data_IF_850154341014
#
_entry.id   IF_850154341014
#
_cell.length_a   1.000
_cell.length_b   1.000
_cell.length_c   1.000
_cell.angle_alpha   90.00
_cell.angle_beta   90.00
_cell.angle_gamma   90.00
#
_symmetry.space_group_name_H-M   'P 1'
#
loop_
_entity.id
_entity.type
_entity.pdbx_description
1 polymer ?
#
# COMPACT_ATOMS: atom_id res chain seq x y z
N UNK A 1 -18.18 11.59 3.87
CA UNK A 1 -17.97 12.36 3.15
C UNK A 1 -17.88 12.21 1.90
N UNK A 2 -18.46 13.19 0.63
CA UNK A 2 -17.92 12.58 -0.65
C UNK A 2 -16.67 12.36 -0.72
N UNK A 3 -16.02 11.44 -1.81
CA UNK A 3 -14.95 11.34 -2.39
C UNK A 3 -14.69 11.94 -3.93
N UNK A 4 -14.19 13.61 -4.04
CA UNK A 4 -14.46 13.89 -4.84
C UNK A 4 -13.07 13.20 -6.48
N UNK A 5 -12.03 12.71 -4.97
CA UNK A 5 -11.61 11.78 -6.33
C UNK A 5 -11.81 10.42 -6.36
N UNK A 6 -13.12 10.13 -5.99
CA UNK A 6 -13.45 8.35 -5.49
C UNK A 6 -13.25 7.29 -6.76
N UNK A 7 -12.74 7.66 -7.83
CA UNK A 7 -12.26 6.80 -8.59
C UNK A 7 -10.82 6.64 -8.52
N UNK A 8 -10.18 7.86 -8.36
CA UNK A 8 -8.46 8.79 -8.44
C UNK A 8 -7.94 7.56 -7.80
N UNK A 9 -6.72 6.96 -8.59
CA UNK A 9 -6.02 6.10 -8.14
C UNK A 9 -6.61 5.06 -7.15
N UNK A 10 -7.95 4.55 -7.98
CA UNK A 10 -8.59 3.32 -7.08
C UNK A 10 -7.72 2.04 -7.33
N UNK A 11 -6.98 2.26 -8.75
CA UNK A 11 -6.29 0.85 -9.34
C UNK A 11 -5.36 0.81 -8.66
N UNK A 12 -4.37 1.68 -8.15
CA UNK A 12 -3.24 1.92 -7.35
C UNK A 12 -3.09 1.79 -5.97
N UNK A 13 -4.13 2.51 -5.46
CA UNK A 13 -3.59 2.42 -4.02
C UNK A 13 -4.25 1.80 -2.50
N UNK A 14 -4.69 0.52 -3.35
CA UNK A 14 -4.78 -0.73 -2.45
C UNK A 14 -3.06 -1.48 -2.74
N UNK A 15 -2.16 -0.98 -3.65
CA UNK A 15 -0.84 -1.64 -4.03
C UNK A 15 0.20 -0.69 -3.05
N UNK A 16 -0.31 0.26 -3.18
CA UNK A 16 0.51 1.19 -1.64
C UNK A 16 0.46 0.68 -0.94
N UNK A 17 -0.80 0.53 -0.12
CA UNK A 17 -0.83 0.58 1.27
C UNK A 17 -0.28 -0.89 1.52
N UNK A 18 -0.77 -1.88 0.79
CA UNK A 18 0.47 -3.03 1.29
C UNK A 18 1.68 -2.71 1.00
N UNK A 19 2.05 -2.06 0.45
CA UNK A 19 3.79 -1.67 0.08
C UNK A 19 4.10 -1.16 1.64
N UNK A 20 3.49 0.05 1.81
CA UNK A 20 3.37 0.87 3.24
C UNK A 20 3.13 -0.23 4.58
N UNK A 21 2.29 -0.60 4.44
CA UNK A 21 1.82 -2.39 6.23
C UNK A 21 3.43 -2.84 5.92
N UNK A 22 3.86 -3.47 4.70
CA UNK A 22 5.21 -4.25 4.92
C UNK A 22 6.44 -3.84 5.34
N UNK A 23 6.58 -2.59 4.75
CA UNK A 23 7.29 -1.32 5.04
C UNK A 23 7.82 -1.36 6.69
N UNK A 24 6.97 -1.81 7.72
CA UNK A 24 6.97 -1.80 8.75
C UNK A 24 7.37 -3.25 9.31
N UNK A 25 7.20 -4.28 8.75
CA UNK A 25 7.41 -5.58 9.17
C UNK A 25 6.75 -6.44 7.91
N UNK A 26 7.55 -7.49 8.02
CA UNK A 26 6.73 -8.75 7.48
C UNK A 26 5.36 -8.93 8.14
N UNK A 27 4.24 -9.26 7.35
CA UNK A 27 2.96 -9.45 7.45
C UNK A 27 2.39 -10.57 6.54
N UNK A 28 1.47 -11.54 7.00
CA UNK A 28 0.33 -12.26 6.09
C UNK A 28 -0.75 -11.11 5.75
N UNK A 29 -1.54 -11.49 4.89
CA UNK A 29 -2.40 -10.85 4.51
C UNK A 29 -3.33 -10.36 5.63
N UNK A 30 -3.96 -11.11 6.67
CA UNK A 30 -5.30 -10.51 7.34
C UNK A 30 -4.62 -9.02 8.25
N UNK A 31 -2.96 -9.71 8.84
CA UNK A 31 -2.44 -8.62 9.43
C UNK A 31 -2.33 -7.21 8.62
N UNK A 32 -2.24 -7.77 7.52
CA UNK A 32 -2.18 -6.24 6.34
C UNK A 32 -3.86 -5.40 6.15
N UNK A 33 -4.70 -6.65 6.20
CA UNK A 33 -5.96 -5.80 6.56
C UNK A 33 -6.09 -5.17 7.25
N UNK A 34 -6.18 -5.30 8.80
CA UNK A 34 -5.66 -4.77 10.31
C UNK A 34 -5.26 -3.40 10.21
N UNK A 35 -3.74 -3.68 9.79
CA UNK A 35 -2.97 -2.78 9.68
C UNK A 35 -3.43 -1.64 8.66
N UNK A 36 -4.23 -1.62 7.62
CA UNK A 36 -3.92 -0.81 6.28
C UNK A 36 -5.79 0.04 7.01
N UNK A 37 -6.72 -1.07 7.67
CA UNK A 37 -8.09 0.14 8.37
C UNK A 37 -7.38 0.91 9.18
N UNK A 38 -6.43 0.73 10.06
CA UNK A 38 -6.22 1.32 11.29
C UNK A 38 -5.83 2.88 10.88
N UNK A 39 -4.61 2.53 9.58
CA UNK A 39 -4.33 3.46 8.90
C UNK A 39 -5.11 4.64 7.81
N UNK A 40 -6.62 3.98 7.05
CA UNK A 40 -6.95 4.68 6.79
C UNK A 40 -8.40 5.30 6.72
N UNK A 41 -8.83 4.17 7.90
CA UNK A 41 -9.97 3.75 8.52
C UNK A 41 -11.16 3.04 7.46
N UNK A 42 -10.76 2.59 6.50
CA UNK A 42 -11.21 1.59 5.55
C UNK A 42 -10.67 0.47 5.57
N UNK A 43 -11.66 -0.84 5.29
CA UNK A 43 -11.37 -2.41 5.55
C UNK A 43 -11.37 -2.48 4.09
N UNK A 44 -9.73 -3.07 3.56
CA UNK A 44 -10.14 -3.78 1.52
C UNK A 44 -10.37 -4.70 2.12
N UNK A 45 -11.68 -5.56 0.98
CA UNK A 45 -12.25 -6.61 1.19
C UNK A 45 -11.21 -7.54 0.69
N UNK A 46 -11.34 -9.28 1.20
CA UNK A 46 -9.80 -10.33 0.64
C UNK A 46 -9.45 -10.28 -0.73
N UNK A 47 -10.09 -9.74 -1.79
CA UNK A 47 -9.88 -10.03 -3.02
C UNK A 47 -9.40 -8.67 -3.49
N UNK A 48 -9.81 -7.95 -3.10
CA UNK A 48 -9.08 -6.22 -3.54
C UNK A 48 -7.25 -6.61 -2.83
N UNK A 49 -7.65 -6.84 -1.64
CA UNK A 49 -5.87 -7.42 -1.14
C UNK A 49 -5.23 -8.43 -1.68
N UNK A 50 -5.68 -9.10 -1.75
CA UNK A 50 -4.89 -10.63 -2.58
C UNK A 50 -4.59 -10.05 -4.07
N UNK A 51 -5.31 -9.57 -4.80
CA UNK A 51 -5.40 -8.95 -6.21
C UNK A 51 -4.01 -8.24 -6.02
N UNK A 52 -3.86 -7.47 -5.21
CA UNK A 52 -2.76 -6.04 -4.80
C UNK A 52 -1.69 -7.35 -4.46
N UNK A 53 -1.28 -7.78 -3.72
CA UNK A 53 -0.42 -8.63 -3.03
C UNK A 53 0.37 -9.52 -4.66
N UNK A 54 -0.68 -10.61 -5.35
CA UNK A 54 -0.84 -11.26 -6.38
C UNK A 54 -0.03 -10.08 -7.25
N UNK A 55 -0.28 -8.94 -8.14
CA UNK A 55 0.34 -7.80 -8.67
C UNK A 55 1.27 -7.66 -8.72
N UNK A 56 1.84 -7.35 -6.95
CA UNK A 56 3.04 -6.52 -6.33
C UNK A 56 4.19 -8.29 -6.43
N UNK A 57 3.89 -9.25 -6.06
CA UNK A 57 4.57 -10.30 -5.47
C UNK A 57 5.17 -10.71 -7.59
N UNK A 58 4.09 -10.62 -8.11
CA UNK A 58 4.81 -10.80 -10.21
C UNK A 58 5.88 -9.51 -10.25
N UNK A 59 5.65 -8.72 -9.56
CA UNK A 59 6.75 -7.75 -10.53
C UNK A 59 7.68 -7.30 -9.57
N UNK A 60 8.02 -8.65 -8.15
CA UNK A 60 9.18 -8.32 -7.58
C UNK A 60 9.48 -7.63 -6.41
N UNK A 61 8.00 -6.63 -6.00
CA UNK A 61 8.30 -6.14 -5.01
C UNK A 61 8.01 -6.82 -3.95
N UNK A 62 6.86 -7.71 -3.74
CA UNK A 62 7.39 -8.42 -2.47
C UNK A 62 7.29 -9.74 -2.46
N UNK A 63 7.97 -10.55 -1.21
CA UNK A 63 8.10 -11.35 -1.82
C UNK A 63 7.29 -13.09 -0.41
N UNK A 64 6.83 -14.34 -0.85
CA UNK A 64 6.58 -14.81 0.36
C UNK A 64 7.80 -15.39 1.12
N UNK A 65 7.53 -14.93 2.20
CA UNK A 65 8.46 -15.72 3.27
C UNK A 65 8.44 -17.44 3.84
N UNK A 66 9.06 -17.94 3.97
CA UNK A 66 8.52 -19.70 3.96
C UNK A 66 8.47 -19.84 5.61
N UNK A 67 6.89 -20.44 6.10
CA UNK A 67 6.94 -20.34 7.53
C UNK A 67 6.26 -21.95 7.76
N UNK A 68 6.02 -22.17 8.43
CA UNK A 68 5.61 -23.59 8.55
C UNK A 68 3.75 -23.54 8.73
N UNK A 69 3.60 -22.21 9.45
CA UNK A 69 1.83 -21.49 9.36
C UNK A 69 1.44 -21.76 7.94
N UNK A 70 0.40 -21.68 8.24
CA UNK A 70 -0.63 -21.74 6.44
C UNK A 70 -0.50 -20.20 6.15
N UNK A 71 -0.48 -19.37 7.01
CA UNK A 71 -0.97 -18.12 6.54
C UNK A 71 0.46 -17.35 6.34
N UNK A 72 1.32 -17.55 5.44
CA UNK A 72 2.27 -17.10 4.89
C UNK A 72 3.00 -15.63 5.33
N UNK A 73 3.50 -15.26 5.49
CA UNK A 73 3.93 -13.87 5.61
C UNK A 73 4.52 -13.51 4.96
N UNK A 74 4.23 -12.19 4.32
CA UNK A 74 5.40 -11.06 3.02
C UNK A 74 6.06 -10.43 3.36
N UNK A 75 6.74 -9.88 2.80
CA UNK A 75 7.70 -8.79 3.13
C UNK A 75 8.35 -8.41 1.79
N UNK A 76 8.89 -6.87 1.78
CA UNK A 76 9.07 -6.20 0.86
C UNK A 76 10.66 -6.35 0.44
N UNK A 77 10.74 -6.45 -0.73
CA UNK A 77 12.25 -6.98 -1.44
C UNK A 77 12.75 -5.76 -1.81
N UNK A 78 13.98 -5.37 -1.66
CA UNK A 78 14.82 -4.40 -1.88
C UNK A 78 14.23 -3.39 -2.85
N UNK A 79 13.66 -4.12 -4.53
CA UNK A 79 12.75 -3.46 -5.47
C UNK A 79 11.47 -2.70 -4.63
N UNK A 80 11.17 -3.05 -3.62
CA UNK A 80 9.82 -2.62 -3.45
C UNK A 80 9.69 -1.49 -2.50
N UNK A 81 11.25 -1.94 -1.60
CA UNK A 81 11.26 -0.73 -1.07
C UNK A 81 11.69 0.53 -1.68
N UNK A 82 12.41 0.29 -3.02
CA UNK A 82 12.74 1.67 -3.81
C UNK A 82 11.42 2.23 -4.54
N UNK A 83 10.40 0.98 -5.01
CA UNK A 83 9.59 1.46 -5.66
C UNK A 83 8.43 2.12 -4.67
N UNK A 84 8.47 1.49 -3.54
CA UNK A 84 8.01 2.61 -2.16
C UNK A 84 8.51 3.68 -1.79
N UNK A 85 9.59 4.06 -1.74
CA UNK A 85 10.36 5.78 -1.78
C UNK A 85 9.86 6.46 -2.80
N UNK A 86 10.08 5.53 -4.13
CA UNK A 86 10.11 6.92 -5.25
C UNK A 86 8.86 7.05 -5.19
N UNK A 87 7.43 6.59 -4.76
CA UNK A 87 6.38 7.02 -4.94
C UNK A 87 5.77 7.73 -4.04
N UNK A 88 6.37 7.91 -2.83
CA UNK A 88 6.28 8.32 -1.46
C UNK A 88 6.58 9.93 -1.80
N UNK A 89 7.69 9.80 -2.10
CA UNK A 89 8.72 10.90 -2.82
C UNK A 89 7.49 11.73 -3.89
N UNK A 90 7.16 11.13 -4.52
CA UNK A 90 6.17 11.70 -5.41
C UNK A 90 4.97 12.01 -4.55
N UNK A 91 4.40 11.73 -4.21
CA UNK A 91 3.35 12.02 -3.30
C UNK A 91 3.44 13.30 -2.37
N UNK A 92 4.44 13.07 -1.69
CA UNK A 92 4.87 14.32 -0.83
C UNK A 92 4.75 15.73 -1.93
N UNK A 93 5.24 15.30 -2.83
CA UNK A 93 5.24 16.68 -3.94
C UNK A 93 4.22 17.10 -4.18
N UNK A 94 3.53 16.19 -4.14
CA UNK A 94 1.82 16.52 -4.62
C UNK A 94 1.39 17.30 -3.51
N UNK A 95 1.38 16.60 -2.26
CA UNK A 95 0.71 17.40 -0.96
C UNK A 95 1.32 18.56 -0.37
N UNK A 96 2.51 18.64 -0.54
CA UNK A 96 3.14 20.32 -0.33
C UNK A 96 2.74 20.72 -1.33
N UNK A 97 2.75 20.84 -2.74
CA UNK A 97 2.39 21.49 -3.64
C UNK A 97 0.91 21.72 -3.19
N UNK A 98 0.31 20.86 -3.13
CA UNK A 98 -1.76 21.60 -2.76
C UNK A 98 -1.67 21.82 -1.93
N UNK A 99 -1.40 21.68 -0.77
CA UNK A 99 -1.06 22.87 0.53
C UNK A 99 -0.74 24.13 0.14
N UNK A 100 0.04 24.70 -0.67
CA UNK A 100 0.87 26.23 -1.04
C UNK A 100 -0.12 26.31 -1.63
N UNK A 101 -0.87 25.26 -2.49
CA UNK A 101 -1.82 26.41 -3.72
C UNK A 101 -3.12 26.84 -2.82
N UNK A 102 -3.55 25.59 -2.17
CA UNK A 102 -4.57 25.68 -1.22
C UNK A 102 -4.13 27.72 -0.12
N UNK A 103 -3.12 27.36 0.02
CA UNK A 103 -3.09 28.52 1.18
C UNK A 103 -2.88 30.11 0.51
N UNK A 104 -2.71 30.13 -0.83
CA UNK A 104 -2.35 31.29 -1.60
C UNK A 104 -3.24 31.43 -2.08
N UNK A 105 -4.46 30.69 -2.39
CA UNK A 105 -5.54 30.46 -3.37
C UNK A 105 -6.67 31.89 -2.97
#
# INVERSE_FOLDING_TARGET
MPEPLGGFGRHSEPALLVLVSLAERPKHGYSMMDDIDRLTGTRLGPGTLYGAIARLEKRGFIEKLKSTDRRKPYRLTHAGQDALSSQLAGLEVVVSTGLQRLATA
#
